data_IF_934086373317
#
_entry.id   IF_934086373317
#
_cell.length_a   1.000
_cell.length_b   1.000
_cell.length_c   1.000
_cell.angle_alpha   90.00
_cell.angle_beta   90.00
_cell.angle_gamma   90.00
#
_symmetry.space_group_name_H-M   'P 1'
#
loop_
_entity.id
_entity.type
_entity.pdbx_description
1 polymer ?
#
# COMPACT_ATOMS: atom_id res chain seq x y z
N UNK A 1 -13.30 23.09 -8.02
CA UNK A 1 -14.65 24.16 -7.65
C UNK A 1 -15.32 23.77 -6.67
N UNK A 2 -15.16 22.71 -6.04
CA UNK A 2 -16.15 22.20 -5.06
C UNK A 2 -15.48 22.56 -3.72
N UNK A 3 -13.87 22.35 -3.73
CA UNK A 3 -13.07 22.11 -2.84
C UNK A 3 -13.12 23.66 -2.31
N UNK A 4 -12.46 24.29 -3.16
CA UNK A 4 -12.67 25.43 -3.18
C UNK A 4 -13.27 26.55 -2.72
N UNK A 5 -15.04 26.44 -2.83
CA UNK A 5 -16.20 26.78 -2.73
C UNK A 5 -16.24 26.30 -0.91
N UNK A 6 -15.96 25.03 -0.51
CA UNK A 6 -15.84 24.70 1.04
C UNK A 6 -14.61 25.51 1.80
N UNK A 7 -13.59 25.72 0.95
CA UNK A 7 -12.48 26.46 1.77
C UNK A 7 -12.63 27.77 2.63
N UNK A 8 -13.49 28.51 1.71
CA UNK A 8 -13.85 30.01 1.46
C UNK A 8 -15.69 30.22 1.83
N UNK A 9 -16.03 28.69 2.31
CA UNK A 9 -17.22 29.18 2.42
C UNK A 9 -18.34 30.36 1.63
N UNK A 10 -18.33 30.06 0.69
CA UNK A 10 -18.72 30.80 -0.86
C UNK A 10 -19.55 29.52 -1.78
N UNK A 11 -20.84 30.07 -1.99
CA UNK A 11 -21.28 29.41 -2.43
C UNK A 11 -20.94 29.46 -4.33
N UNK A 12 -20.90 28.58 -5.01
CA UNK A 12 -20.68 28.84 -6.86
C UNK A 12 -22.13 29.14 -7.18
N UNK A 13 -21.73 30.18 -8.18
CA UNK A 13 -22.79 30.62 -9.03
C UNK A 13 -23.70 29.75 -9.81
N UNK A 14 -22.70 28.67 -10.21
CA UNK A 14 -23.40 27.33 -10.90
C UNK A 14 -24.53 26.53 -10.10
N UNK A 15 -24.02 26.84 -8.46
CA UNK A 15 -24.68 25.81 -7.94
C UNK A 15 -25.90 26.15 -7.10
N UNK A 16 -27.11 25.34 -7.31
CA UNK A 16 -28.38 25.53 -6.41
C UNK A 16 -28.14 25.60 -5.54
N UNK A 17 -28.88 27.09 -4.49
CA UNK A 17 -28.98 27.61 -2.79
C UNK A 17 -29.14 26.30 -2.28
N UNK A 18 -30.48 25.54 -2.51
CA UNK A 18 -30.71 24.43 -1.90
C UNK A 18 -29.63 23.55 -1.86
N UNK A 19 -29.16 22.96 -2.86
CA UNK A 19 -28.00 21.85 -2.79
C UNK A 19 -26.60 22.45 -1.89
N UNK A 20 -26.47 23.54 -1.95
CA UNK A 20 -25.19 24.16 -0.91
C UNK A 20 -25.87 24.29 0.30
N UNK A 21 -27.38 24.35 0.66
CA UNK A 21 -27.24 23.97 2.20
C UNK A 21 -27.12 22.02 2.41
N UNK A 22 -27.18 21.83 2.09
CA UNK A 22 -27.01 19.70 1.81
C UNK A 22 -26.03 19.38 2.24
N UNK A 23 -24.73 20.12 1.03
CA UNK A 23 -23.34 20.34 1.25
C UNK A 23 -23.13 20.41 2.50
N UNK A 24 -23.47 21.99 3.17
CA UNK A 24 -22.86 22.24 4.61
C UNK A 24 -23.52 21.36 5.46
N UNK A 25 -24.53 21.13 5.58
CA UNK A 25 -24.99 19.96 6.56
C UNK A 25 -24.18 18.87 6.66
N UNK A 26 -23.77 18.31 5.48
CA UNK A 26 -23.11 17.32 5.21
C UNK A 26 -21.58 17.19 5.80
N UNK A 27 -21.41 18.78 5.45
CA UNK A 27 -19.32 18.93 5.66
C UNK A 27 -19.46 18.89 7.03
N UNK A 28 -20.58 19.55 7.76
CA UNK A 28 -20.45 19.75 9.18
C UNK A 28 -20.73 19.01 10.10
N UNK A 29 -21.34 17.18 9.84
CA UNK A 29 -21.10 16.34 10.53
C UNK A 29 -19.75 15.75 10.96
N UNK A 30 -19.84 15.55 12.55
CA UNK A 30 -18.73 14.67 12.64
C UNK A 30 -17.87 13.81 12.11
N UNK A 31 -18.32 12.80 11.65
CA UNK A 31 -18.11 11.75 10.78
C UNK A 31 -17.00 12.43 9.28
N UNK A 32 -17.48 13.32 8.85
CA UNK A 32 -17.33 13.91 8.24
C UNK A 32 -16.32 14.35 7.70
N UNK A 33 -15.91 15.41 8.98
CA UNK A 33 -14.48 15.90 9.42
C UNK A 33 -13.51 15.16 9.83
N UNK A 34 -13.56 14.17 10.52
CA UNK A 34 -12.83 12.94 11.15
C UNK A 34 -12.30 12.06 9.76
N UNK A 35 -13.09 12.07 8.50
CA UNK A 35 -13.02 11.16 7.28
C UNK A 35 -11.99 12.41 7.01
N UNK A 36 -11.96 13.85 6.96
CA UNK A 36 -11.44 14.36 6.34
C UNK A 36 -9.99 14.76 6.81
N UNK A 37 -9.57 14.84 8.03
CA UNK A 37 -9.17 14.46 9.16
C UNK A 37 -7.70 13.42 8.54
N UNK A 38 -8.31 12.65 8.64
CA UNK A 38 -7.93 10.77 8.07
C UNK A 38 -7.08 11.04 6.41
N UNK A 39 -7.68 11.89 6.03
CA UNK A 39 -7.52 12.08 4.45
C UNK A 39 -6.15 13.03 4.21
N UNK A 40 -6.11 14.11 5.58
CA UNK A 40 -5.38 14.88 5.69
C UNK A 40 -4.24 14.02 5.81
N UNK A 41 -4.06 13.27 6.91
CA UNK A 41 -3.07 12.86 7.75
C UNK A 41 -2.55 11.74 6.58
N UNK A 42 -3.53 10.91 5.66
CA UNK A 42 -3.00 10.18 5.01
C UNK A 42 -1.95 10.89 3.69
N UNK A 43 -2.45 11.96 3.43
CA UNK A 43 -1.70 12.38 2.26
C UNK A 43 -0.23 13.76 2.55
N UNK A 44 -0.65 13.86 3.85
CA UNK A 44 0.74 14.52 4.59
C UNK A 44 1.69 13.21 5.31
N UNK A 45 1.86 11.92 4.61
CA UNK A 45 2.61 10.83 5.21
C UNK A 45 3.47 10.37 4.42
N UNK A 46 4.89 11.08 5.32
CA UNK A 46 6.10 10.78 4.53
C UNK A 46 6.13 9.07 4.17
N UNK A 47 5.52 8.13 4.71
CA UNK A 47 5.90 7.05 4.72
C UNK A 47 5.88 6.67 3.16
N UNK A 48 5.57 7.25 2.23
CA UNK A 48 5.61 7.11 0.64
C UNK A 48 4.58 5.67 0.42
N UNK A 49 5.10 5.02 -1.13
CA UNK A 49 4.32 3.60 -1.76
C UNK A 49 3.27 4.07 -1.77
N UNK A 50 2.63 5.35 -3.24
CA UNK A 50 1.64 5.53 -3.45
C UNK A 50 2.59 5.87 -4.86
N UNK A 51 3.49 6.36 -5.21
CA UNK A 51 3.95 6.67 -6.52
C UNK A 51 4.51 5.48 -7.41
N UNK A 52 3.73 5.19 -8.68
CA UNK A 52 3.93 4.03 -9.59
C UNK A 52 3.75 4.42 -10.78
N UNK A 53 4.32 4.08 -11.93
CA UNK A 53 4.08 4.48 -13.35
C UNK A 53 3.48 3.24 -14.29
N UNK A 54 2.68 2.53 -13.49
CA UNK A 54 1.92 1.21 -13.74
C UNK A 54 0.44 1.66 -14.81
N UNK A 55 -0.06 3.06 -14.51
CA UNK A 55 -0.64 3.87 -15.41
C UNK A 55 -2.52 3.37 -14.54
N UNK A 56 -3.18 3.43 -15.54
CA UNK A 56 -4.49 2.94 -14.78
C UNK A 56 -4.68 1.32 -14.93
N UNK A 57 -3.73 0.51 -14.93
CA UNK A 57 -3.51 -1.40 -15.36
C UNK A 57 -3.24 -1.50 -14.23
N UNK A 58 -3.92 -2.33 -13.46
CA UNK A 58 -4.00 -3.15 -12.68
C UNK A 58 -2.58 -3.66 -12.38
N UNK A 59 -1.68 -4.43 -11.13
CA UNK A 59 -0.73 -5.24 -11.20
C UNK A 59 -0.54 -6.22 -11.51
N UNK A 60 -1.65 -6.77 -11.43
CA UNK A 60 -2.09 -8.05 -12.17
C UNK A 60 -1.71 -8.43 -14.08
N UNK A 61 -2.94 -7.09 -14.43
CA UNK A 61 -3.06 -7.18 -15.76
C UNK A 61 -1.63 -6.63 -16.47
N UNK A 62 -0.83 -6.14 -15.74
CA UNK A 62 0.96 -5.56 -16.13
C UNK A 62 1.64 -6.79 -16.02
N UNK A 63 1.38 -7.83 -14.95
CA UNK A 63 2.39 -9.25 -14.72
C UNK A 63 1.77 -9.91 -15.98
N UNK A 64 0.45 -10.25 -16.33
CA UNK A 64 0.21 -10.90 -17.56
C UNK A 64 0.62 -10.43 -18.92
N UNK A 65 0.26 -9.22 -18.84
CA UNK A 65 1.35 -8.44 -20.39
C UNK A 65 3.01 -8.61 -20.51
N UNK A 66 3.36 -8.23 -19.02
CA UNK A 66 4.83 -8.75 -19.23
C UNK A 66 4.97 -10.60 -19.56
N UNK A 67 4.10 -11.54 -18.70
CA UNK A 67 4.52 -12.62 -18.99
C UNK A 67 4.42 -13.09 -20.86
N UNK A 68 3.19 -12.46 -20.98
CA UNK A 68 3.05 -12.68 -22.61
C UNK A 68 4.15 -12.08 -23.82
N UNK A 69 4.38 -11.40 -23.34
CA UNK A 69 6.06 -10.48 -23.88
C UNK A 69 7.09 -11.33 -23.54
N UNK A 70 7.24 -12.01 -22.62
CA UNK A 70 8.76 -12.79 -22.47
C UNK A 70 8.28 -13.94 -22.84
N UNK A 71 7.30 -14.59 -22.94
CA UNK A 71 6.83 -16.12 -23.34
C UNK A 71 7.44 -16.72 -22.21
N UNK A 72 7.54 -16.31 -20.63
CA UNK A 72 7.81 -16.57 -19.56
C UNK A 72 7.21 -16.58 -18.13
N UNK A 73 6.58 -16.81 -17.71
CA UNK A 73 6.47 -16.67 -16.27
C UNK A 73 7.15 -15.56 -15.61
N UNK A 74 6.70 -13.80 -15.50
CA UNK A 74 7.51 -13.24 -15.01
C UNK A 74 7.09 -13.13 -13.14
N UNK A 75 8.09 -12.51 -12.76
CA UNK A 75 8.28 -12.40 -11.35
C UNK A 75 7.80 -10.98 -10.54
N UNK A 76 7.16 -11.01 -9.03
CA UNK A 76 6.48 -9.97 -9.00
C UNK A 76 7.87 -9.17 -8.23
N UNK A 77 8.96 -9.26 -8.50
CA UNK A 77 10.06 -7.74 -8.12
C UNK A 77 10.22 -7.33 -9.78
N UNK A 78 10.49 -8.31 -10.89
CA UNK A 78 10.35 -7.60 -11.81
C UNK A 78 8.57 -6.81 -12.38
N UNK A 79 8.07 -7.05 -12.03
CA UNK A 79 6.36 -5.80 -12.64
C UNK A 79 7.14 -4.68 -11.18
N UNK A 80 7.57 -4.79 -10.11
CA UNK A 80 7.42 -4.00 -9.05
C UNK A 80 8.85 -2.81 -9.92
N UNK A 81 9.35 -3.26 -10.49
CA UNK A 81 10.59 -2.60 -10.91
C UNK A 81 9.93 -1.87 -12.18
N UNK A 82 9.81 -2.79 -12.76
CA UNK A 82 8.46 -1.87 -14.42
C UNK A 82 7.82 -0.92 -13.71
N UNK A 83 7.09 -0.66 -12.69
CA UNK A 83 5.96 -0.02 -12.08
C UNK A 83 6.18 0.82 -11.45
N UNK A 84 7.43 0.85 -10.60
CA UNK A 84 8.20 2.07 -9.82
C UNK A 84 9.32 2.52 -10.08
N UNK A 85 9.90 1.79 -11.13
CA UNK A 85 11.11 2.85 -11.83
C UNK A 85 10.19 4.35 -12.82
N UNK A 86 10.66 5.53 -12.85
CA UNK A 86 10.45 6.61 -13.79
C UNK A 86 11.03 5.88 -15.09
N UNK A 87 10.12 6.27 -16.26
CA UNK A 87 10.16 6.14 -17.54
C UNK A 87 10.99 7.37 -18.12
N UNK A 88 11.81 6.63 -18.97
CA UNK A 88 12.61 7.97 -20.05
C UNK A 88 11.82 8.96 -20.33
N UNK A 89 12.25 9.39 -21.63
CA UNK A 89 11.87 9.88 -23.07
C UNK A 89 11.92 8.65 -23.74
N UNK A 90 13.11 7.64 -24.19
CA UNK A 90 13.02 6.83 -24.91
C UNK A 90 12.39 5.24 -24.41
N UNK A 91 11.67 5.28 -23.26
CA UNK A 91 11.07 4.45 -23.02
C UNK A 91 12.15 3.34 -22.42
N UNK A 92 13.29 3.57 -21.85
CA UNK A 92 14.33 2.95 -20.55
C UNK A 92 13.47 3.28 -19.34
N UNK A 93 13.70 2.24 -18.22
CA UNK A 93 13.67 2.70 -16.63
C UNK A 93 14.87 2.79 -16.52
N UNK A 94 14.84 3.77 -15.21
CA UNK A 94 15.82 5.02 -15.14
C UNK A 94 15.58 4.75 -13.93
N UNK A 95 15.71 6.33 -12.43
CA UNK A 95 15.74 6.46 -11.48
C UNK A 95 14.30 5.39 -11.30
N UNK A 96 14.48 5.39 -9.31
CA UNK A 96 13.26 4.97 -8.68
C UNK A 96 12.28 6.19 -8.51
N UNK A 97 10.93 5.63 -8.73
CA UNK A 97 9.80 7.18 -8.46
C UNK A 97 9.94 7.35 -7.11
N UNK A 98 10.15 6.57 -6.10
CA UNK A 98 10.69 7.47 -4.74
C UNK A 98 10.88 6.52 -4.05
N UNK A 99 12.10 6.69 -2.18
CA UNK A 99 13.05 6.10 -1.66
C UNK A 99 12.38 4.67 -1.06
N UNK A 100 11.30 4.55 -0.31
CA UNK A 100 10.95 3.60 -0.38
C UNK A 100 10.56 2.38 -1.55
N UNK A 101 9.92 2.97 -3.02
CA UNK A 101 10.37 1.72 -4.05
C UNK A 101 11.54 0.91 -3.63
N UNK A 102 12.74 1.57 -4.09
CA UNK A 102 14.31 1.30 -4.09
C UNK A 102 14.50 0.61 -2.43
N UNK A 103 14.37 1.30 -1.57
CA UNK A 103 14.68 0.48 0.01
C UNK A 103 13.99 -0.78 -0.19
N UNK A 104 12.56 -1.08 -0.59
CA UNK A 104 11.72 -1.91 -1.00
C UNK A 104 12.55 -3.27 -1.28
N UNK A 105 12.98 -2.59 -2.73
CA UNK A 105 13.56 -3.50 -4.02
C UNK A 105 15.10 -4.15 -3.15
N UNK A 106 16.07 -2.90 -3.15
CA UNK A 106 18.35 -3.41 -2.24
C UNK A 106 17.36 -4.07 -1.24
N UNK A 107 16.44 -4.17 -0.44
CA UNK A 107 16.41 -4.53 1.04
C UNK A 107 15.41 -6.39 0.45
N UNK A 108 14.82 -6.54 -0.39
CA UNK A 108 14.51 -7.50 -1.05
C UNK A 108 15.56 -8.56 -1.61
N UNK A 109 16.72 -7.99 -2.35
CA UNK A 109 17.74 -8.19 -2.91
C UNK A 109 18.63 -9.18 -2.16
N UNK A 110 19.00 -8.15 -0.93
CA UNK A 110 19.69 -8.46 0.14
C UNK A 110 19.43 -9.91 1.07
N UNK A 111 17.84 -9.31 1.22
CA UNK A 111 17.41 -10.45 2.17
C UNK A 111 17.01 -12.03 1.10
N UNK A 112 16.77 -12.13 -0.19
CA UNK A 112 17.29 -13.03 -0.81
C UNK A 112 18.91 -14.05 -1.34
N UNK A 113 19.52 -12.78 -1.07
CA UNK A 113 20.93 -13.07 -1.56
C UNK A 113 21.93 -13.89 0.19
N UNK A 114 21.03 -13.23 1.27
CA UNK A 114 21.11 -13.94 2.99
C UNK A 114 20.44 -15.28 2.82
N UNK A 115 19.48 -15.65 2.37
CA UNK A 115 18.58 -16.45 2.46
C UNK A 115 19.26 -18.02 1.66
N UNK A 116 19.49 -17.70 0.78
CA UNK A 116 20.54 -18.51 -0.16
C UNK A 116 21.86 -18.90 0.54
N UNK A 117 22.16 -17.79 1.02
CA UNK A 117 23.79 -18.25 1.55
C UNK A 117 23.42 -18.74 3.22
N UNK A 118 22.39 -18.79 3.41
CA UNK A 118 22.02 -19.80 4.42
C UNK A 118 21.23 -20.91 4.08
N UNK A 119 20.69 -21.50 2.87
CA UNK A 119 20.71 -22.80 2.62
C UNK A 119 21.41 -22.81 1.17
N UNK A 120 22.27 -23.35 1.60
CA UNK A 120 23.43 -23.43 0.28
C UNK A 120 23.43 -24.89 -0.73
N UNK A 121 22.21 -25.60 -0.07
CA UNK A 121 22.31 -27.03 -0.28
C UNK A 121 20.60 -26.56 -0.67
N UNK A 122 19.75 -25.67 -0.78
CA UNK A 122 18.42 -25.14 -1.60
C UNK A 122 19.15 -24.98 -3.06
N UNK A 123 18.79 -25.75 -4.67
CA UNK A 123 19.06 -25.17 -5.95
C UNK A 123 18.23 -23.68 -5.89
N UNK A 124 18.48 -22.80 -6.50
CA UNK A 124 17.63 -21.33 -6.68
C UNK A 124 16.61 -21.70 -6.98
N UNK A 125 16.30 -22.67 -7.91
CA UNK A 125 14.83 -22.93 -8.14
C UNK A 125 14.48 -23.60 -7.23
N UNK A 126 14.66 -24.06 -6.00
CA UNK A 126 14.12 -24.90 -4.65
C UNK A 126 13.40 -23.89 -4.08
N UNK A 127 13.61 -22.11 -4.08
CA UNK A 127 13.32 -21.26 -3.31
C UNK A 127 11.70 -21.09 -3.22
N UNK A 128 11.33 -21.64 -2.46
CA UNK A 128 9.84 -21.56 -2.20
C UNK A 128 8.98 -20.40 -2.72
N UNK A 129 7.76 -20.01 -3.59
CA UNK A 129 7.61 -18.90 -3.48
C UNK A 129 6.59 -18.44 -2.29
N UNK A 130 6.84 -19.17 -1.10
CA UNK A 130 6.60 -18.72 0.11
C UNK A 130 7.32 -17.98 1.07
N UNK A 131 8.59 -18.62 0.46
CA UNK A 131 10.03 -17.91 1.08
C UNK A 131 10.05 -16.67 0.79
N UNK A 132 10.23 -16.55 -0.81
CA UNK A 132 10.23 -15.03 -1.79
C UNK A 132 9.15 -14.30 -1.23
N UNK A 133 7.98 -14.03 -1.02
CA UNK A 133 6.76 -13.55 -0.67
C UNK A 133 7.21 -13.04 1.18
N UNK A 134 7.43 -14.27 2.24
CA UNK A 134 8.70 -13.45 2.97
C UNK A 134 8.98 -13.23 3.54
N UNK A 135 10.34 -12.32 2.50
CA UNK A 135 11.45 -11.51 2.35
C UNK A 135 11.05 -10.14 1.90
N UNK A 136 9.88 -10.44 0.81
CA UNK A 136 9.56 -9.14 0.53
C UNK A 136 8.38 -8.45 1.15
N UNK A 137 7.55 -9.61 2.26
CA UNK A 137 6.90 -8.85 3.12
C UNK A 137 7.44 -8.21 4.24
N UNK A 138 8.43 -9.00 4.79
CA UNK A 138 9.42 -8.38 5.80
C UNK A 138 9.74 -6.92 5.42
N UNK A 139 10.84 -6.76 4.19
CA UNK A 139 11.17 -5.60 3.98
C UNK A 139 9.97 -4.57 3.19
N UNK A 140 8.91 -4.87 2.74
CA UNK A 140 7.71 -4.16 2.71
C UNK A 140 6.92 -3.76 4.25
N UNK A 141 7.48 -3.93 5.16
CA UNK A 141 7.08 -3.68 6.06
C UNK A 141 5.85 -4.81 6.52
N UNK A 142 5.58 -5.40 6.25
CA UNK A 142 4.39 -6.22 6.97
C UNK A 142 3.29 -6.08 6.06
N UNK A 143 2.08 -6.97 5.98
CA UNK A 143 0.77 -6.64 5.75
C UNK A 143 0.19 -5.90 6.50
N UNK A 144 -0.36 -5.05 6.10
CA UNK A 144 -1.24 -4.13 6.18
C UNK A 144 -3.10 -3.93 5.68
N UNK A 145 -3.77 -4.39 6.17
CA UNK A 145 -5.09 -4.31 5.52
C UNK A 145 -5.36 -5.64 4.32
N UNK A 146 -4.62 -6.97 4.90
CA UNK A 146 -4.78 -7.96 3.69
C UNK A 146 -3.93 -7.67 2.76
N UNK A 147 -3.02 -6.31 2.58
CA UNK A 147 -2.29 -6.04 1.59
C UNK A 147 -0.66 -6.04 1.63
N UNK A 148 0.31 -6.28 0.64
CA UNK A 148 1.41 -6.25 1.00
C UNK A 148 1.94 -5.08 -0.02
N UNK A 149 2.96 -4.26 0.24
CA UNK A 149 3.60 -2.94 -0.60
C UNK A 149 4.18 -3.98 -2.13
N UNK A 150 3.90 -3.56 -3.13
CA UNK A 150 4.77 -3.80 -4.11
C UNK A 150 3.96 -5.62 -4.73
N UNK A 151 3.16 -5.68 -4.10
CA UNK A 151 2.88 -7.78 -4.10
C UNK A 151 0.83 -7.69 -4.16
N UNK A 152 0.29 -6.51 -3.71
CA UNK A 152 -0.88 -6.01 -4.05
C UNK A 152 -1.84 -6.92 -2.21
N UNK A 153 -3.00 -7.77 -2.93
CA UNK A 153 -3.60 -8.85 -2.09
C UNK A 153 -2.60 -9.68 -1.84
N UNK A 154 -3.02 -10.14 -0.48
CA UNK A 154 -2.51 -11.95 -0.32
C UNK A 154 -3.44 -12.84 -0.21
N UNK A 155 -3.44 -13.96 -0.57
CA UNK A 155 -4.38 -14.92 0.20
C UNK A 155 -4.16 -14.94 1.62
N UNK A 156 -5.16 -15.58 2.40
CA UNK A 156 -5.58 -15.53 3.63
C UNK A 156 -4.46 -16.40 4.53
N UNK A 157 -3.65 -17.49 3.37
CA UNK A 157 -2.95 -18.51 4.01
C UNK A 157 -1.41 -17.73 4.75
N UNK A 158 -1.28 -16.49 4.19
CA UNK A 158 0.10 -15.69 4.08
C UNK A 158 0.03 -14.94 5.67
N UNK A 159 -0.29 -15.55 7.35
CA UNK A 159 -0.46 -14.81 8.72
C UNK A 159 0.83 -15.60 8.76
N UNK A 160 1.89 -14.82 8.96
CA UNK A 160 2.96 -15.03 9.82
C UNK A 160 2.92 -15.55 11.21
N UNK A 161 3.06 -16.13 11.90
CA UNK A 161 2.58 -16.30 13.02
C UNK A 161 3.44 -14.65 14.19
N UNK A 162 2.33 -13.95 14.68
CA UNK A 162 2.79 -13.21 15.33
C UNK A 162 3.50 -13.41 16.63
N UNK A 163 5.43 -13.68 16.42
CA UNK A 163 6.30 -13.85 17.17
C UNK A 163 6.61 -12.43 17.47
N UNK A 164 5.89 -11.60 18.10
CA UNK A 164 6.41 -10.73 19.46
C UNK A 164 5.46 -10.26 20.54
N UNK A 165 5.48 -11.48 21.50
CA UNK A 165 4.78 -11.32 22.65
C UNK A 165 4.99 -10.09 23.31
N UNK A 166 3.79 -9.26 23.63
CA UNK A 166 4.06 -7.64 24.47
C UNK A 166 2.49 -7.93 24.82
N UNK A 167 2.15 -8.62 26.18
CA UNK A 167 0.57 -8.37 26.74
C UNK A 167 -0.07 -7.59 26.59
N UNK A 168 -1.21 -8.16 25.76
CA UNK A 168 -2.65 -7.61 26.21
C UNK A 168 -2.85 -7.66 27.49
N UNK A 169 -3.54 -6.54 28.35
CA UNK A 169 -4.68 -6.98 29.61
C UNK A 169 -5.96 -6.61 28.64
N UNK A 170 -6.24 -7.49 28.22
CA UNK A 170 -7.58 -7.06 27.77
C UNK A 170 -8.76 -6.84 29.17
N UNK A 171 -8.83 -5.46 29.05
CA UNK A 171 -10.35 -4.85 30.32
C UNK A 171 -11.33 -5.57 29.35
N UNK A 172 -11.89 -6.52 30.67
CA UNK A 172 -13.27 -6.89 29.87
C UNK A 172 -14.54 -5.90 29.79
N UNK A 173 -16.38 -6.24 28.94
CA UNK A 173 -17.03 -5.55 28.97
C UNK A 173 -17.57 -5.39 30.33
N UNK A 174 -17.09 -5.37 31.55
CA UNK A 174 -18.23 -5.19 32.69
C UNK A 174 -17.34 -4.00 33.29
N UNK A 175 -16.33 -3.46 33.11
CA UNK A 175 -16.21 -2.37 33.98
C UNK A 175 -16.23 -0.90 33.55
N UNK A 176 -17.47 -1.03 32.79
CA UNK A 176 -17.88 0.25 31.63
C UNK A 176 -19.34 0.54 32.38
N UNK A 177 -20.17 -0.60 32.71
CA UNK A 177 -21.67 -0.04 33.41
C UNK A 177 -21.51 0.56 35.14
N UNK A 178 -19.78 0.23 35.48
CA UNK A 178 -20.62 0.99 37.15
C UNK A 178 -20.14 2.14 37.32
N UNK A 179 -20.27 3.24 36.02
CA UNK A 179 -19.69 4.13 36.19
C UNK A 179 -20.95 4.95 35.44
N UNK A 180 -22.05 4.68 35.75
CA UNK A 180 -23.32 5.56 34.97
C UNK A 180 -24.82 5.26 36.19
N UNK A 181 -23.84 4.84 37.48
CA UNK A 181 -25.34 5.50 38.78
C UNK A 181 -24.70 6.62 39.40
#
# INVERSE_FOLDING_TARGET
>A
MLFVARKNNEKPSWLRADIWVKFLEKWNTPEFKVKCERAKAARASVKGGSLHTGGSMSYAAHKRKMTKLKGAEVSNSEVFEETHKKRNKDGIRGEWIEPRAEETFVGFQRGLDEWLQAHPTSDADSTSSSDITSIWTNVAGGVKKGRVYGLGAQPSSFHPSSLLSGASTAQSSEEMEAMRR
#
